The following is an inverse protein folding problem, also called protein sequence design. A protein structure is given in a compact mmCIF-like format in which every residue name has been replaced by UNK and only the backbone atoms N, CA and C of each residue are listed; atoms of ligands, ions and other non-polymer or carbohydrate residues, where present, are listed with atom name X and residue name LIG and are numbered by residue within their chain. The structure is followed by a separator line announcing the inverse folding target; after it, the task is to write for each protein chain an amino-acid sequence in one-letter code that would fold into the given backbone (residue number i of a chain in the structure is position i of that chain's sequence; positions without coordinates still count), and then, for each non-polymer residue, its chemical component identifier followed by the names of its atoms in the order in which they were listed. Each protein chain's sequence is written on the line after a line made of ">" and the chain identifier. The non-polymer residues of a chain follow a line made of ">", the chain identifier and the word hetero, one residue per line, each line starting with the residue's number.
data_IF_664263191866
#
_entry.id   IF_664263191866
#
_cell.length_a   1.000
_cell.length_b   1.000
_cell.length_c   1.000
_cell.angle_alpha   90.00
_cell.angle_beta   90.00
_cell.angle_gamma   90.00
#
_symmetry.space_group_name_H-M   'P 1'
#
loop_
_entity.id
_entity.type
_entity.pdbx_description
1 polymer ?
#
# COMPACT_ATOMS: atom_id res chain seq x y z
N UNK A 1 6.44 -8.23 -19.14
CA UNK A 1 8.13 -8.00 -19.16
C UNK A 1 8.82 -6.73 -19.24
N UNK A 2 8.12 -6.31 -20.28
CA UNK A 2 8.38 -4.78 -20.36
C UNK A 2 7.85 -3.70 -19.26
N UNK A 3 7.44 -3.90 -18.64
CA UNK A 3 7.27 -3.11 -17.29
C UNK A 3 8.49 -3.19 -16.26
N UNK A 4 9.35 -3.89 -15.75
CA UNK A 4 10.29 -4.33 -15.02
C UNK A 4 11.63 -4.65 -15.24
N UNK A 5 11.37 -4.58 -16.72
CA UNK A 5 13.15 -4.79 -17.43
C UNK A 5 13.75 -3.50 -17.38
N UNK A 6 13.72 -2.42 -16.83
CA UNK A 6 14.44 -1.45 -16.96
C UNK A 6 15.40 -0.67 -15.93
N UNK A 7 16.44 -0.63 -16.39
CA UNK A 7 17.58 0.04 -15.49
C UNK A 7 17.63 0.61 -14.19
N UNK A 8 16.11 1.64 -14.01
CA UNK A 8 15.43 2.39 -13.66
C UNK A 8 14.24 2.49 -13.13
N UNK A 9 13.88 2.27 -12.01
CA UNK A 9 12.58 2.02 -11.32
C UNK A 9 11.49 2.34 -12.10
N UNK A 10 11.47 4.16 -11.05
CA UNK A 10 10.56 4.93 -11.64
C UNK A 10 10.73 6.14 -12.48
N UNK A 11 11.67 6.63 -12.71
CA UNK A 11 11.80 7.33 -13.67
C UNK A 11 12.99 6.47 -14.65
N UNK A 12 13.43 7.56 -15.94
CA UNK A 12 14.28 7.23 -16.68
C UNK A 12 16.03 7.73 -16.55
N UNK A 13 16.82 7.39 -17.20
CA UNK A 13 18.49 8.09 -17.28
C UNK A 13 18.20 9.70 -16.98
N UNK A 14 17.46 10.15 -17.44
CA UNK A 14 17.38 11.44 -17.28
C UNK A 14 16.13 12.15 -16.13
N UNK A 15 16.25 11.54 -15.19
CA UNK A 15 14.94 11.26 -14.11
C UNK A 15 13.70 11.58 -14.61
N UNK A 16 12.97 11.09 -15.76
CA UNK A 16 11.93 11.60 -16.15
C UNK A 16 10.69 10.70 -15.94
N UNK A 17 9.95 11.16 -14.89
CA UNK A 17 8.77 9.59 -14.80
C UNK A 17 8.33 8.83 -15.46
N UNK A 18 8.17 7.74 -15.46
CA UNK A 18 7.73 7.03 -16.89
C UNK A 18 6.28 7.49 -16.90
N UNK A 19 5.65 7.42 -17.43
CA UNK A 19 4.45 7.53 -18.23
C UNK A 19 3.42 6.52 -17.76
N UNK A 20 4.19 5.02 -17.65
CA UNK A 20 3.22 3.88 -17.50
C UNK A 20 3.33 3.82 -16.35
N UNK A 21 3.82 4.17 -15.47
CA UNK A 21 4.00 3.96 -13.92
C UNK A 21 2.32 3.43 -12.85
N UNK A 22 1.33 4.19 -13.65
CA UNK A 22 0.33 4.04 -13.52
C UNK A 22 -0.27 2.12 -13.44
N UNK A 23 0.11 1.90 -15.17
CA UNK A 23 -0.48 0.94 -15.37
C UNK A 23 0.73 -0.13 -14.85
N UNK A 24 2.16 0.45 -14.30
CA UNK A 24 3.00 -0.89 -13.53
C UNK A 24 2.38 -0.85 -11.87
N UNK A 25 2.10 -0.41 -11.70
CA UNK A 25 1.68 -0.07 -10.54
C UNK A 25 0.30 -1.08 -10.31
N UNK A 26 -0.50 -1.02 -11.01
CA UNK A 26 -1.82 -1.73 -11.30
C UNK A 26 -1.82 -3.55 -11.19
N UNK A 27 -0.33 -3.39 -12.19
CA UNK A 27 -0.06 -5.17 -13.02
C UNK A 27 0.66 -5.02 -11.40
N UNK A 28 1.32 -4.45 -10.97
CA UNK A 28 2.64 -5.47 -9.85
C UNK A 28 1.40 -5.72 -8.47
N UNK A 29 0.80 -5.12 -7.91
CA UNK A 29 -0.33 -4.65 -7.35
C UNK A 29 -1.02 -6.06 -7.10
N UNK A 30 -1.77 -6.13 -8.75
CA UNK A 30 -2.36 -7.58 -8.96
C UNK A 30 -1.64 -9.27 -9.04
N UNK A 31 -0.29 -8.43 -9.57
CA UNK A 31 0.28 -9.75 -9.77
C UNK A 31 0.96 -10.34 -8.56
N UNK A 32 1.22 -9.66 -7.54
CA UNK A 32 1.80 -9.69 -6.41
C UNK A 32 0.37 -10.96 -5.46
N UNK A 33 -0.98 -10.55 -5.47
CA UNK A 33 -1.97 -11.41 -4.98
C UNK A 33 -2.32 -12.52 -5.85
N UNK A 34 -2.04 -12.24 -7.19
CA UNK A 34 -2.54 -13.78 -7.81
C UNK A 34 -1.30 -14.33 -7.66
N UNK A 35 -0.50 -14.19 -7.53
CA UNK A 35 1.00 -15.14 -7.41
C UNK A 35 0.79 -15.85 -5.69
N UNK A 36 0.52 -15.20 -4.82
CA UNK A 36 0.44 -15.66 -3.47
C UNK A 36 -0.68 -16.60 -3.80
N UNK A 37 -1.97 -16.14 -4.12
CA UNK A 37 -3.15 -16.89 -4.51
C UNK A 37 -2.22 -18.23 -5.02
N UNK A 38 -1.88 -18.75 -6.51
CA UNK A 38 -1.49 -19.39 -6.59
C UNK A 38 -0.10 -20.55 -6.08
N UNK A 39 0.41 -20.14 -4.98
CA UNK A 39 1.23 -20.65 -3.91
C UNK A 39 0.39 -20.74 -2.78
N UNK A 40 -0.86 -21.07 -2.42
CA UNK A 40 -1.77 -21.40 -1.85
C UNK A 40 -1.40 -20.97 -0.41
N UNK A 41 -0.56 -20.17 -0.14
CA UNK A 41 0.15 -19.42 1.20
C UNK A 41 -0.93 -18.54 1.86
N UNK A 42 -1.83 -18.51 3.05
CA UNK A 42 -2.23 -17.61 3.29
C UNK A 42 -1.06 -17.02 4.71
N UNK A 43 -1.36 -15.51 4.27
CA UNK A 43 -0.06 -14.79 5.08
C UNK A 43 -1.02 -13.85 6.48
N UNK A 44 -0.32 -13.71 7.80
CA UNK A 44 -1.00 -13.21 8.69
C UNK A 44 -0.72 -11.48 8.28
N UNK A 45 0.32 -11.18 8.05
CA UNK A 45 0.48 -9.94 7.61
C UNK A 45 1.35 -9.59 6.52
N UNK A 46 0.37 -8.72 5.18
CA UNK A 46 0.70 -7.87 4.19
C UNK A 46 1.75 -6.70 4.45
N UNK A 47 2.93 -6.61 4.62
CA UNK A 47 3.80 -5.32 4.55
C UNK A 47 3.45 -4.80 2.93
N UNK A 48 3.29 -3.54 2.78
CA UNK A 48 3.19 -2.57 1.41
C UNK A 48 4.33 -1.58 1.64
N UNK A 49 4.89 -1.39 1.21
CA UNK A 49 6.15 -0.53 0.86
C UNK A 49 6.13 0.59 -0.36
N UNK A 50 5.58 1.49 0.11
CA UNK A 50 5.43 2.82 -0.62
C UNK A 50 4.78 3.15 -1.78
N UNK A 51 4.38 4.17 -2.54
CA UNK A 51 3.57 4.41 -3.22
C UNK A 51 3.09 3.28 -4.21
N UNK A 52 3.65 2.62 -5.05
CA UNK A 52 3.75 1.44 -6.07
C UNK A 52 3.26 0.24 -5.69
N UNK A 53 3.02 -0.10 -4.35
CA UNK A 53 2.24 -1.15 -3.39
C UNK A 53 0.79 -0.63 -2.93
N UNK A 54 0.42 0.70 -3.48
CA UNK A 54 -0.38 1.39 -2.52
C UNK A 54 -1.64 0.93 -3.15
N UNK A 55 -1.87 0.15 -3.88
CA UNK A 55 -3.16 -0.73 -4.28
C UNK A 55 -3.32 -2.24 -3.92
N UNK A 56 -2.36 -2.62 -3.14
CA UNK A 56 -2.73 -4.19 -2.20
C UNK A 56 -3.94 -3.47 -1.34
N UNK A 57 -3.55 -2.50 -0.25
CA UNK A 57 -4.80 -2.85 0.62
C UNK A 57 -6.12 -2.50 0.00
N UNK A 58 -6.10 -1.65 -0.76
CA UNK A 58 -7.43 -1.53 -1.48
C UNK A 58 -8.31 -3.10 -2.18
N UNK A 59 -7.26 -3.61 -2.95
CA UNK A 59 -7.07 -4.81 -3.49
C UNK A 59 -8.05 -5.68 -2.43
N UNK A 60 -6.88 -5.91 -1.54
CA UNK A 60 -7.14 -7.27 -0.18
C UNK A 60 -8.94 -6.81 0.31
N UNK A 61 -9.27 -5.27 0.99
CA UNK A 61 -10.14 -5.05 1.27
C UNK A 61 -11.41 -4.96 0.76
N UNK A 62 -11.04 -4.94 -0.88
CA UNK A 62 -12.56 -4.87 -1.48
C UNK A 62 -12.71 -6.03 -2.06
N UNK A 63 -12.06 -6.37 -3.61
CA UNK A 63 -12.14 -7.44 -4.75
C UNK A 63 -11.77 -8.93 -3.92
N UNK A 64 -11.03 -8.53 -2.84
CA UNK A 64 -10.20 -10.12 -2.17
C UNK A 64 -11.02 -9.92 -1.02
N UNK A 65 -11.79 -9.44 -0.39
CA UNK A 65 -12.09 -9.59 1.11
C UNK A 65 -13.18 -10.86 1.55
N UNK A 66 -13.11 -11.36 0.73
CA UNK A 66 -14.11 -12.62 0.52
C UNK A 66 -13.18 -14.03 0.47
N UNK A 67 -11.52 -13.76 0.36
CA UNK A 67 -10.80 -14.64 -0.37
C UNK A 67 -10.58 -15.41 0.89
N UNK A 68 -10.36 -17.10 1.31
CA UNK A 68 -9.93 -17.21 2.16
C UNK A 68 -8.08 -17.04 2.38
N UNK A 69 -7.76 -16.67 1.53
CA UNK A 69 -6.25 -16.28 2.25
C UNK A 69 -5.77 -15.37 2.68
N UNK A 70 -6.93 -13.97 2.27
CA UNK A 70 -6.28 -13.11 2.62
C UNK A 70 -7.36 -12.34 3.74
N UNK A 71 -8.92 -12.76 3.88
CA UNK A 71 -9.73 -11.99 4.82
C UNK A 71 -9.35 -12.08 6.41
N UNK A 72 -8.23 -12.84 6.55
CA UNK A 72 -7.80 -12.88 8.20
C UNK A 72 -6.64 -12.18 8.00
N UNK A 73 -5.59 -11.93 6.68
CA UNK A 73 -4.23 -11.09 6.80
C UNK A 73 -4.39 -9.45 7.71
N UNK A 74 -3.28 -9.13 8.01
CA UNK A 74 -3.76 -7.86 8.20
C UNK A 74 -2.60 -7.23 7.38
N UNK A 75 -2.94 -5.97 7.31
CA UNK A 75 -2.71 -5.10 5.73
C UNK A 75 -1.64 -4.10 6.64
N UNK A 76 -0.34 -4.11 6.56
CA UNK A 76 0.16 -3.03 6.78
C UNK A 76 1.13 -2.12 6.17
N UNK A 77 1.08 -0.48 5.92
CA UNK A 77 1.30 0.75 4.88
C UNK A 77 2.09 1.32 5.14
N UNK A 78 3.59 1.26 4.70
CA UNK A 78 4.85 2.16 4.80
C UNK A 78 4.79 3.31 4.13
N UNK A 79 4.80 4.30 4.66
CA UNK A 79 4.92 5.24 3.46
C UNK A 79 6.40 6.07 3.84
N UNK A 80 7.07 6.20 2.64
CA UNK A 80 7.85 7.20 2.31
C UNK A 80 8.15 8.71 2.04
N UNK A 81 9.62 8.92 1.94
CA UNK A 81 9.96 10.04 1.22
C UNK A 81 10.30 10.20 0.08
N UNK A 82 9.31 9.51 -1.11
CA UNK A 82 9.77 9.04 -2.83
C UNK A 82 8.53 9.62 -3.82
N UNK A 83 8.90 11.29 -3.19
CA UNK A 83 7.65 11.62 -4.09
C UNK A 83 7.81 11.94 -5.41
N UNK A 84 6.92 12.20 -6.36
CA UNK A 84 6.82 12.69 -7.50
C UNK A 84 5.87 13.64 -7.63
N UNK A 85 6.17 15.03 -8.51
CA UNK A 85 5.31 16.05 -8.87
C UNK A 85 4.08 16.00 -9.95
N UNK A 86 4.14 14.59 -11.25
CA UNK A 86 3.56 14.12 -12.20
C UNK A 86 2.36 13.30 -10.89
N UNK A 87 1.14 13.29 -12.02
CA UNK A 87 0.16 12.62 -11.86
C UNK A 87 0.26 11.14 -12.40
N UNK A 88 -0.69 10.07 -12.26
CA UNK A 88 -0.95 9.57 -13.01
C UNK A 88 -1.88 9.89 -14.05
N UNK A 89 -2.79 8.96 -15.16
CA UNK A 89 -3.49 9.31 -15.74
C UNK A 89 -4.73 9.70 -15.26
N UNK A 90 -5.56 10.62 -16.17
CA UNK A 90 -7.05 10.61 -15.60
C UNK A 90 -8.10 9.99 -15.40
N UNK A 91 -7.51 8.70 -16.21
CA UNK A 91 -8.62 7.03 -15.94
C UNK A 91 -7.86 6.39 -15.16
N UNK A 92 -6.94 6.92 -14.28
CA UNK A 92 -6.76 5.87 -13.33
C UNK A 92 -7.42 5.29 -12.47
N UNK A 93 -8.46 5.61 -11.87
CA UNK A 93 -9.93 5.28 -10.89
C UNK A 93 -10.29 4.19 -11.70
N UNK A 94 -10.74 4.42 -13.21
CA UNK A 94 -11.32 2.93 -14.27
C UNK A 94 -10.08 1.99 -14.38
N UNK A 95 -8.95 2.31 -14.44
CA UNK A 95 -8.39 1.21 -14.47
C UNK A 95 -8.09 0.02 -13.44
N UNK A 96 -8.38 1.16 -12.25
CA UNK A 96 -7.64 0.27 -11.35
C UNK A 96 -9.41 -0.46 -10.76
N UNK A 97 -10.21 -0.47 -11.28
CA UNK A 97 -11.62 -0.79 -10.98
C UNK A 97 -11.57 -2.11 -10.59
N UNK A 98 -12.31 -3.08 -10.37
CA UNK A 98 -12.37 -4.59 -9.90
C UNK A 98 -14.01 -4.92 -9.77
N UNK A 99 -14.43 -6.21 -9.70
CA UNK A 99 -15.40 -6.76 -9.30
C UNK A 99 -15.65 -6.18 -7.31
N UNK A 100 -16.52 -6.00 -6.88
CA UNK A 100 -17.24 -5.90 -5.64
C UNK A 100 -15.93 -4.22 -5.04
N UNK A 101 -15.59 -3.75 -5.89
CA UNK A 101 -15.47 -2.07 -5.75
C UNK A 101 -16.58 -1.35 -5.83
N UNK A 102 -17.23 -0.46 -5.09
CA UNK A 102 -17.84 0.29 -5.12
C UNK A 102 -16.82 2.10 -5.53
N UNK A 103 -17.59 3.03 -5.96
CA UNK A 103 -17.25 4.52 -6.21
C UNK A 103 -16.61 5.31 -5.53
N UNK A 104 -17.36 4.52 -4.27
CA UNK A 104 -16.66 5.31 -3.10
C UNK A 104 -15.15 4.50 -2.52
N UNK A 105 -14.88 4.07 -2.90
CA UNK A 105 -13.30 2.93 -2.38
C UNK A 105 -12.32 3.47 -3.47
N UNK A 106 -12.89 4.25 -4.28
CA UNK A 106 -12.28 4.93 -5.57
C UNK A 106 -11.87 6.23 -5.70
N UNK A 107 -12.41 6.96 -4.46
CA UNK A 107 -12.74 8.56 -4.71
C UNK A 107 -11.45 9.02 -4.46
N UNK A 108 -10.51 8.58 -3.74
CA UNK A 108 -9.12 9.14 -3.63
C UNK A 108 -8.46 9.02 -4.67
N UNK A 109 -8.36 7.91 -5.71
CA UNK A 109 -7.54 7.75 -6.51
C UNK A 109 -8.55 8.60 -7.97
N UNK A 110 -9.42 9.55 -7.85
CA UNK A 110 -9.85 10.41 -8.93
C UNK A 110 -8.62 11.43 -9.52
N UNK A 111 -8.12 12.11 -8.10
CA UNK A 111 -7.08 12.91 -8.69
C UNK A 111 -5.29 12.05 -7.94
N UNK A 112 -5.32 11.28 -9.13
CA UNK A 112 -3.97 10.40 -8.73
C UNK A 112 -2.76 10.62 -8.14
N UNK A 113 -2.54 11.91 -8.23
CA UNK A 113 -1.56 12.43 -7.65
C UNK A 113 -0.51 11.38 -6.40
N UNK A 114 0.68 12.06 -5.77
CA UNK A 114 1.35 11.50 -4.66
C UNK A 114 0.74 11.38 -3.78
N UNK A 115 0.21 12.35 -3.00
CA UNK A 115 -0.80 12.42 -1.88
C UNK A 115 -2.04 11.66 -1.82
N UNK A 116 -2.56 10.92 -3.21
CA UNK A 116 -4.01 10.41 -2.80
C UNK A 116 -4.02 9.33 -3.14
N UNK A 117 -2.52 8.84 -4.16
CA UNK A 117 -2.07 7.07 -3.70
C UNK A 117 -2.21 7.25 -2.95
N UNK A 118 -0.71 7.68 -1.83
CA UNK A 118 -0.49 7.12 -0.70
C UNK A 118 -1.65 6.90 0.11
N UNK A 119 -2.64 8.33 -0.07
CA UNK A 119 -3.83 7.89 1.16
C UNK A 119 -4.36 7.00 1.09
N UNK A 120 -4.77 6.38 -0.23
CA UNK A 120 -5.45 5.63 -0.77
C UNK A 120 -4.93 4.10 0.04
N UNK A 121 -3.60 3.69 0.10
CA UNK A 121 -3.01 2.94 1.10
C UNK A 121 -3.28 2.98 2.53
N UNK A 122 -3.15 3.94 2.96
CA UNK A 122 -3.02 4.60 4.26
C UNK A 122 -4.57 4.19 4.57
N UNK A 123 -5.49 4.94 3.81
CA UNK A 123 -6.75 4.44 4.29
C UNK A 123 -7.44 3.13 4.11
N UNK A 124 -6.61 2.18 3.16
CA UNK A 124 -7.35 0.89 3.31
C UNK A 124 -6.89 -0.13 4.01
N UNK A 125 -5.40 0.12 4.44
CA UNK A 125 -4.27 -0.90 5.22
C UNK A 125 -5.13 -0.80 6.79
N UNK A 126 -4.30 -1.73 7.57
CA UNK A 126 -5.45 -1.75 9.18
C UNK A 126 -4.24 -1.08 9.94
N UNK A 127 -2.60 -1.22 9.41
CA UNK A 127 -2.31 -0.27 9.91
C UNK A 127 -1.01 0.71 9.28
N UNK A 128 -0.36 1.65 9.61
CA UNK A 128 0.44 2.41 8.70
C UNK A 128 1.83 2.61 9.71
N UNK A 129 2.61 2.69 8.82
CA UNK A 129 4.01 2.77 9.67
C UNK A 129 4.97 3.87 8.00
N UNK A 130 5.63 4.78 9.90
CA UNK A 130 6.28 6.36 8.86
C UNK A 130 7.75 5.62 8.46
N UNK A 131 8.22 5.20 6.85
CA UNK A 131 9.33 4.46 6.29
C UNK A 131 10.58 5.30 6.49
N UNK A 132 10.76 6.82 5.97
CA UNK A 132 10.92 7.84 5.96
C UNK A 132 11.42 8.24 7.61
N UNK A 133 12.71 9.37 7.81
CA UNK A 133 12.14 10.47 8.83
C UNK A 133 11.51 11.53 8.43
N UNK A 134 11.73 12.21 7.53
CA UNK A 134 10.57 12.84 6.84
C UNK A 134 9.31 12.14 6.19
N UNK A 135 8.33 12.51 6.13
CA UNK A 135 6.95 12.43 5.01
C UNK A 135 6.28 13.90 4.90
N UNK A 136 5.20 13.96 3.78
CA UNK A 136 4.74 15.19 3.34
C UNK A 136 3.51 15.18 4.72
N UNK A 137 3.88 16.69 4.43
CA UNK A 137 3.04 16.78 5.82
C UNK A 137 1.47 16.54 6.11
N UNK A 138 0.98 16.43 5.03
CA UNK A 138 -0.64 15.83 4.44
C UNK A 138 -0.88 14.36 4.96
N UNK A 139 0.25 13.65 4.83
CA UNK A 139 0.48 12.17 5.32
C UNK A 139 0.57 11.89 6.81
N UNK A 140 1.63 12.81 6.96
CA UNK A 140 1.93 12.54 8.40
C UNK A 140 0.65 13.17 9.54
N UNK A 141 -0.50 14.33 9.28
CA UNK A 141 -1.59 14.69 9.47
C UNK A 141 -2.40 13.58 9.41
N UNK A 142 -2.57 12.71 8.57
CA UNK A 142 -3.46 11.54 8.59
C UNK A 142 -3.11 10.21 9.72
N UNK A 143 -1.92 10.34 9.81
CA UNK A 143 -1.23 9.37 10.98
C UNK A 143 -1.65 9.65 11.97
N UNK A 144 -1.44 10.82 12.35
CA UNK A 144 -1.72 11.75 13.42
C UNK A 144 -3.21 11.45 14.13
N UNK A 145 -4.26 11.62 13.06
CA UNK A 145 -5.58 11.98 13.32
C UNK A 145 -6.05 10.37 13.09
N UNK A 146 -5.59 9.49 12.44
CA UNK A 146 -5.66 8.03 12.38
C UNK A 146 -6.27 7.38 13.95
N UNK A 147 -7.30 6.34 14.36
CA UNK A 147 -7.31 5.55 14.69
C UNK A 147 -6.47 3.91 14.90
N UNK A 148 -6.08 4.09 13.60
CA UNK A 148 -5.20 2.68 13.31
C UNK A 148 -4.11 2.88 14.11
N UNK A 149 -3.41 1.41 14.13
CA UNK A 149 -2.22 1.20 14.88
C UNK A 149 -1.45 2.05 14.06
N UNK A 150 -0.36 2.95 14.60
CA UNK A 150 0.38 3.54 13.58
C UNK A 150 2.31 3.55 14.36
N UNK A 151 3.09 3.13 13.64
CA UNK A 151 4.08 3.15 13.94
C UNK A 151 5.35 4.41 12.99
N UNK A 152 6.15 5.28 13.93
CA UNK A 152 6.88 6.08 13.94
C UNK A 152 7.79 6.03 12.59
N UNK A 153 8.89 6.61 12.61
CA UNK A 153 10.50 6.17 11.77
C UNK A 153 11.00 5.29 12.83
N UNK A 154 11.82 4.25 12.39
CA UNK A 154 12.97 3.82 13.02
C UNK A 154 14.04 4.23 12.16
N UNK A 155 15.22 4.18 13.31
CA UNK A 155 16.82 3.97 12.83
C UNK A 155 17.22 2.36 12.09
N UNK A 156 17.63 2.29 11.56
CA UNK A 156 18.55 1.06 11.16
C UNK A 156 19.03 0.03 12.60
N UNK A 157 19.16 0.44 13.60
CA UNK A 157 19.76 -0.20 14.85
C UNK A 157 18.39 -0.60 15.15
N UNK A 158 17.03 -0.22 14.97
CA UNK A 158 15.69 0.02 15.95
C UNK A 158 14.74 -0.99 14.92
N UNK A 159 14.61 -0.35 13.43
CA UNK A 159 13.75 -1.04 13.02
C UNK A 159 13.15 -2.96 13.25
N UNK A 160 13.97 -3.03 13.05
CA UNK A 160 14.25 -4.90 12.95
C UNK A 160 13.27 -5.18 14.48
N UNK A 161 13.49 -4.77 15.33
CA UNK A 161 12.56 -5.12 16.52
C UNK A 161 11.05 -4.05 17.22
N UNK A 162 11.52 -3.15 16.34
CA UNK A 162 10.13 -2.14 16.19
C UNK A 162 9.02 -2.73 15.19
N UNK A 163 9.32 -3.26 14.47
CA UNK A 163 8.35 -3.81 13.56
C UNK A 163 8.29 -5.48 14.10
N UNK A 164 9.15 -6.26 14.55
CA UNK A 164 8.38 -7.27 14.82
C UNK A 164 7.60 -7.10 16.34
N UNK A 165 7.67 -6.39 16.84
CA UNK A 165 6.89 -5.72 17.96
C UNK A 165 5.74 -5.10 17.82
N UNK A 166 5.66 -4.45 16.58
CA UNK A 166 4.19 -4.05 15.84
C UNK A 166 3.51 -4.91 14.80
N UNK A 167 4.15 -6.12 14.48
CA UNK A 167 3.10 -7.06 13.92
C UNK A 167 2.80 -8.01 14.97
N UNK A 168 3.51 -8.40 15.91
CA UNK A 168 2.43 -9.12 17.21
C UNK A 168 1.64 -8.55 17.56
N UNK A 169 1.83 -7.18 18.43
CA UNK A 169 0.81 -6.24 18.55
C UNK A 169 -0.58 -6.38 17.52
N UNK A 170 -0.25 -6.20 16.48
CA UNK A 170 -1.59 -6.48 15.37
C UNK A 170 -2.24 -7.63 15.42
N UNK A 171 -1.43 -9.02 15.77
CA UNK A 171 -1.53 -10.21 15.58
C UNK A 171 -2.62 -10.24 16.64
N UNK A 172 -2.08 -9.79 18.18
CA UNK A 172 -2.53 -10.23 19.42
C UNK A 172 -3.98 -9.75 19.66
N UNK A 173 -4.55 -8.44 19.02
CA UNK A 173 -5.45 -7.69 18.88
C UNK A 173 -7.03 -8.36 18.95
N UNK A 174 -6.48 -9.64 17.56
CA UNK A 174 -7.66 -10.61 17.39
C UNK A 174 -8.02 -11.52 17.79
N UNK A 175 -7.03 -11.90 18.36
CA UNK A 175 -6.87 -12.74 19.62
C UNK A 175 -8.00 -12.70 20.82
N UNK A 176 -7.59 -11.45 20.79
CA UNK A 176 -8.54 -10.93 22.39
C UNK A 176 -9.99 -10.58 21.91
N UNK A 177 -10.23 -9.91 20.62
CA UNK A 177 -11.79 -10.22 20.08
C UNK A 177 -13.03 -10.92 19.98
N UNK A 178 -11.80 -12.21 19.52
CA UNK A 178 -12.59 -13.73 19.13
C UNK A 178 -12.95 -14.85 20.05
N UNK A 179 -12.70 -14.46 21.74
CA UNK A 179 -13.35 -14.54 22.96
C UNK A 179 -14.83 -13.74 23.23
#
# INVERSE_FOLDING_TARGET
>A
EEYFQRKYVFRDAKNKFYKDNDDRSIFFCRGVLETVKKLGWAPDIIHCHGWMTSLIPLFIKTSYKDDPLYKNAKVVYSVYDDQFTDSFSENFSKKVKMDGMSSNDLKTLKDPNYLNINLSGMQMADAVIQGSESIPAELKAFMNATEKPTLGFQTKETYVSAYSDFYDDLLVEDTILAV
#
